data_IF_579328922036
#
_entry.id   IF_579328922036
#
_cell.length_a   1.000
_cell.length_b   1.000
_cell.length_c   1.000
_cell.angle_alpha   90.00
_cell.angle_beta   90.00
_cell.angle_gamma   90.00
#
_symmetry.space_group_name_H-M   'P 1'
#
loop_
_entity.id
_entity.type
_entity.pdbx_description
1 polymer ?
#
# COMPACT_ATOMS: atom_id res chain seq x y z
N UNK A 1 -6.95 12.31 -25.73
CA UNK A 1 -6.65 11.29 -25.09
C UNK A 1 -6.35 10.20 -26.18
N UNK A 2 -4.91 9.64 -25.93
CA UNK A 2 -5.15 8.15 -27.02
C UNK A 2 -5.97 7.52 -26.56
N UNK A 3 -6.15 6.08 -27.50
CA UNK A 3 -6.89 4.65 -27.04
C UNK A 3 -6.33 4.35 -25.78
N UNK A 4 -7.09 4.38 -25.16
CA UNK A 4 -6.67 3.15 -23.69
C UNK A 4 -6.50 1.73 -23.72
N UNK A 5 -4.99 1.08 -23.97
CA UNK A 5 -4.54 0.10 -24.45
C UNK A 5 -5.51 -0.65 -23.24
N UNK A 6 -5.35 -1.94 -23.55
CA UNK A 6 -5.27 -3.22 -22.76
C UNK A 6 -4.34 -3.99 -22.64
N UNK A 7 -3.82 -3.97 -21.27
CA UNK A 7 -2.56 -5.00 -21.34
C UNK A 7 -3.00 -6.25 -20.36
N UNK A 8 -1.82 -7.19 -20.63
CA UNK A 8 -2.08 -8.39 -19.43
C UNK A 8 -0.56 -7.74 -18.30
N UNK A 9 -1.26 -7.68 -16.92
CA UNK A 9 -0.47 -7.24 -15.84
C UNK A 9 -0.46 -8.16 -14.44
N UNK A 10 0.41 -8.64 -13.88
CA UNK A 10 0.18 -9.20 -12.77
C UNK A 10 0.09 -7.91 -11.32
N UNK A 11 -1.25 -8.33 -10.65
CA UNK A 11 -1.23 -7.75 -9.49
C UNK A 11 -1.75 -8.50 -8.46
N UNK A 12 -1.05 -7.78 -7.22
CA UNK A 12 -1.62 -8.49 -5.73
C UNK A 12 -2.81 -7.80 -5.61
N UNK A 13 -3.73 -8.90 -4.80
CA UNK A 13 -4.79 -8.45 -4.00
C UNK A 13 -4.72 -9.15 -2.91
N UNK A 14 -5.13 -8.74 -1.42
CA UNK A 14 -5.50 -8.76 -0.47
C UNK A 14 -6.56 -10.07 -0.27
N UNK A 15 -6.66 -11.60 0.11
CA UNK A 15 -7.44 -12.09 1.10
C UNK A 15 -8.35 -11.85 1.41
N UNK A 16 -9.20 -11.43 1.40
CA UNK A 16 -10.49 -11.64 2.59
C UNK A 16 -11.09 -12.43 3.85
N UNK A 17 -10.29 -13.44 3.66
CA UNK A 17 -10.30 -14.57 4.93
C UNK A 17 -8.94 -14.54 5.86
N UNK A 18 -8.11 -13.31 5.22
CA UNK A 18 -6.74 -13.30 6.07
C UNK A 18 -7.05 -12.45 7.61
N UNK A 19 -6.98 -13.56 8.60
CA UNK A 19 -6.89 -12.61 9.56
C UNK A 19 -6.54 -11.09 9.83
N UNK A 20 -5.16 -10.61 8.99
CA UNK A 20 -5.03 -9.28 8.74
C UNK A 20 -5.94 -8.46 7.94
N UNK A 21 -6.77 -8.86 7.46
CA UNK A 21 -7.74 -8.18 6.48
C UNK A 21 -8.73 -7.69 7.35
N UNK A 22 -8.97 -6.22 7.79
CA UNK A 22 -9.68 -5.38 8.97
C UNK A 22 -10.86 -4.97 8.09
N UNK A 23 -11.06 -5.60 6.85
CA UNK A 23 -12.85 -5.35 6.11
C UNK A 23 -12.68 -3.69 6.02
N UNK A 24 -14.18 -3.60 6.12
CA UNK A 24 -14.29 -1.80 5.91
C UNK A 24 -14.06 -1.44 7.06
N UNK A 25 -13.98 -0.16 7.38
CA UNK A 25 -13.67 0.26 8.59
C UNK A 25 -13.90 1.88 8.90
N UNK A 26 -15.01 2.34 9.14
CA UNK A 26 -15.31 3.49 9.32
C UNK A 26 -13.98 4.80 9.42
N UNK A 27 -14.49 5.87 8.95
CA UNK A 27 -13.06 6.84 8.58
C UNK A 27 -12.29 7.24 9.87
N UNK A 28 -13.45 7.93 11.03
CA UNK A 28 -12.64 8.00 12.17
C UNK A 28 -11.44 6.84 12.77
N UNK A 29 -12.06 5.37 12.32
CA UNK A 29 -10.95 4.05 12.99
C UNK A 29 -10.16 3.80 12.29
N UNK A 30 -10.04 4.56 10.97
CA UNK A 30 -9.25 4.27 9.92
C UNK A 30 -7.69 5.16 10.44
N UNK A 31 -8.09 6.66 10.57
CA UNK A 31 -7.76 7.34 11.28
C UNK A 31 -6.65 7.63 12.44
N UNK A 32 -7.87 7.01 13.26
CA UNK A 32 -6.78 6.40 14.57
C UNK A 32 -5.98 5.13 14.62
N UNK A 33 -5.99 4.67 13.75
CA UNK A 33 -5.26 3.39 13.66
C UNK A 33 -3.71 3.79 13.09
N UNK A 34 -4.21 4.43 11.66
CA UNK A 34 -2.77 5.27 10.91
C UNK A 34 -2.13 5.94 11.51
N UNK A 35 -2.85 7.13 12.43
CA UNK A 35 -2.08 7.53 13.51
C UNK A 35 -1.17 6.96 14.30
N UNK A 36 -1.84 5.99 15.24
CA UNK A 36 -0.54 5.16 16.21
C UNK A 36 0.09 4.31 15.73
N UNK A 37 -0.31 3.69 14.69
CA UNK A 37 0.63 2.40 14.26
C UNK A 37 2.08 2.92 13.53
N UNK A 38 3.28 1.82 13.57
CA UNK A 38 4.81 2.21 13.40
C UNK A 38 4.93 0.59 13.32
N UNK A 39 5.40 0.27 12.35
CA UNK A 39 6.29 -1.07 11.62
C UNK A 39 7.59 -1.24 11.36
N UNK A 40 8.08 -2.48 10.96
CA UNK A 40 9.91 -2.39 10.99
C UNK A 40 10.12 -1.19 9.73
N UNK A 41 8.95 -0.86 9.07
CA UNK A 41 9.56 -0.06 7.77
C UNK A 41 9.02 1.69 8.20
N UNK A 42 8.67 1.79 9.68
CA UNK A 42 8.36 3.66 9.49
C UNK A 42 6.95 3.52 10.17
N UNK A 43 6.34 4.88 10.23
CA UNK A 43 5.17 5.03 10.71
C UNK A 43 3.86 5.17 9.35
N UNK A 44 2.80 4.22 9.78
CA UNK A 44 2.16 4.28 8.51
C UNK A 44 1.85 5.17 7.95
N UNK A 45 1.86 6.50 8.91
CA UNK A 45 1.42 8.00 8.85
C UNK A 45 2.35 8.45 7.60
N UNK A 46 3.71 8.19 7.87
CA UNK A 46 4.64 8.77 6.40
C UNK A 46 4.45 8.07 5.36
N UNK A 47 3.80 6.49 5.58
CA UNK A 47 3.62 6.11 4.34
C UNK A 47 2.22 6.02 3.04
N UNK A 48 1.23 6.49 3.93
CA UNK A 48 0.54 7.21 3.78
C UNK A 48 0.69 9.01 2.49
N UNK A 49 1.40 9.23 3.57
CA UNK A 49 1.99 11.05 3.12
C UNK A 49 2.87 10.68 1.61
N UNK A 50 3.68 10.07 1.83
CA UNK A 50 4.69 9.50 0.71
C UNK A 50 3.90 9.25 -0.68
N UNK A 51 2.87 8.10 -0.23
CA UNK A 51 1.93 7.38 -0.71
C UNK A 51 1.04 8.61 -2.40
N UNK A 52 0.11 9.22 -1.01
CA UNK A 52 -0.47 10.36 -2.00
C UNK A 52 0.29 11.38 -2.99
N UNK A 53 1.49 11.68 -2.43
CA UNK A 53 2.60 12.40 -3.15
C UNK A 53 3.00 11.75 -4.02
N UNK A 54 3.29 10.54 -4.02
CA UNK A 54 4.00 9.51 -5.58
C UNK A 54 2.46 9.59 -6.42
N UNK A 55 1.32 9.18 -5.90
CA UNK A 55 -0.13 9.43 -6.65
C UNK A 55 -0.23 10.64 -7.61
N UNK A 56 -0.19 11.72 -6.79
CA UNK A 56 -0.22 13.34 -7.06
C UNK A 56 1.15 13.41 -8.40
N UNK A 57 2.07 12.96 -8.13
CA UNK A 57 3.27 13.29 -8.94
C UNK A 57 2.95 12.29 -10.82
N UNK A 58 2.01 11.55 -10.38
CA UNK A 58 1.47 10.79 -11.75
C UNK A 58 0.64 11.08 -11.87
N UNK A 59 -0.59 12.09 -11.28
CA UNK A 59 -1.50 13.00 -11.87
C UNK A 59 -2.59 12.04 -11.36
N UNK A 60 -2.43 11.16 -10.75
CA UNK A 60 -3.48 10.65 -9.82
C UNK A 60 -3.93 10.89 -8.71
N UNK A 61 -5.87 10.70 -8.46
CA UNK A 61 -6.43 11.08 -7.72
C UNK A 61 -7.17 10.02 -6.56
N UNK A 62 -6.89 10.28 -5.48
CA UNK A 62 -7.44 9.32 -4.57
C UNK A 62 -7.66 9.80 -3.80
N UNK A 63 -9.22 10.26 -3.39
CA UNK A 63 -10.49 10.88 -2.72
C UNK A 63 -10.56 10.69 -1.58
N UNK A 64 -10.68 9.30 -0.96
CA UNK A 64 -10.32 8.14 -0.08
C UNK A 64 -9.27 8.95 0.80
N UNK A 65 -8.28 8.23 0.48
CA UNK A 65 -7.05 8.43 1.00
C UNK A 65 -6.72 10.31 1.29
N UNK A 66 -7.14 11.35 0.32
CA UNK A 66 -7.16 12.37 0.62
C UNK A 66 -8.25 13.04 2.35
N UNK A 67 -9.06 12.32 2.04
CA UNK A 67 -10.15 12.45 3.33
C UNK A 67 -9.44 11.87 4.49
N UNK A 68 -8.87 10.86 4.47
CA UNK A 68 -8.17 10.12 5.62
C UNK A 68 -6.96 11.07 6.10
N UNK A 69 -6.46 11.46 5.30
CA UNK A 69 -5.34 12.41 5.90
C UNK A 69 -5.66 13.51 6.71
N UNK A 70 -6.82 14.39 5.82
CA UNK A 70 -7.64 15.51 6.12
C UNK A 70 -8.12 15.11 7.78
N UNK A 71 -8.90 14.34 7.70
CA UNK A 71 -9.51 13.83 9.62
C UNK A 71 -8.31 13.18 10.05
N UNK A 72 -6.83 12.39 10.01
CA UNK A 72 -5.88 12.90 10.99
C UNK A 72 -5.61 13.99 11.35
N UNK A 73 -5.47 15.03 10.14
CA UNK A 73 -4.65 16.73 10.73
C UNK A 73 -3.26 16.78 10.49
N UNK A 74 -2.96 18.22 10.22
CA UNK A 74 -1.70 18.46 10.24
C UNK A 74 -1.18 18.61 11.32
N UNK A 75 -1.33 18.62 12.43
CA UNK A 75 -0.42 18.62 13.94
C UNK A 75 0.23 17.47 14.17
N UNK A 76 0.12 16.23 13.50
CA UNK A 76 1.23 14.97 13.49
C UNK A 76 2.45 15.19 12.73
N UNK A 77 2.58 16.38 11.73
CA UNK A 77 3.75 16.82 11.10
C UNK A 77 4.96 17.32 12.21
N UNK A 78 4.63 17.46 13.20
CA UNK A 78 5.56 17.49 14.57
C UNK A 78 6.48 16.37 15.08
N UNK A 79 5.82 15.14 14.61
CA UNK A 79 6.96 14.03 14.80
C UNK A 79 7.42 13.62 13.58
N UNK A 80 8.25 14.94 12.83
CA UNK A 80 9.31 15.11 12.16
C UNK A 80 10.65 14.64 12.45
N UNK A 81 10.84 12.93 11.78
CA UNK A 81 11.66 12.24 12.04
C UNK A 81 12.03 11.15 11.32
N UNK A 82 11.72 11.22 9.85
CA UNK A 82 11.63 10.97 8.77
C UNK A 82 12.08 11.19 7.56
N UNK A 83 12.38 12.42 7.08
CA UNK A 83 12.92 13.04 5.95
C UNK A 83 12.71 12.29 4.62
N UNK A 84 13.04 10.76 4.63
CA UNK A 84 13.34 10.04 3.75
C UNK A 84 11.83 8.92 3.83
N UNK A 85 11.23 8.78 2.26
CA UNK A 85 10.58 8.03 2.22
C UNK A 85 12.00 6.37 2.41
N UNK A 86 10.92 5.55 3.13
CA UNK A 86 11.32 4.31 3.95
C UNK A 86 12.52 3.37 3.09
N UNK A 87 13.80 3.20 3.30
CA UNK A 87 14.71 2.63 2.07
C UNK A 87 14.18 1.55 1.79
N UNK A 88 12.82 0.48 2.14
CA UNK A 88 12.45 -0.33 1.66
C UNK A 88 11.82 -0.22 0.64
N UNK A 89 10.75 1.25 1.38
CA UNK A 89 9.43 2.08 -0.02
C UNK A 89 10.17 2.37 -1.19
N UNK A 90 11.27 2.93 -0.91
CA UNK A 90 11.68 3.66 -2.44
C UNK A 90 12.77 2.13 -3.08
N UNK A 91 12.97 1.52 -2.25
CA UNK A 91 13.69 0.29 -2.98
C UNK A 91 12.42 -0.74 -3.70
N UNK A 92 11.34 -0.84 -2.95
CA UNK A 92 10.19 -1.51 -4.09
C UNK A 92 9.88 -0.75 -4.66
N UNK A 93 9.96 0.55 -4.86
CA UNK A 93 9.58 1.67 -6.03
C UNK A 93 10.71 1.38 -7.29
N UNK A 94 11.91 1.53 -7.10
CA UNK A 94 12.79 1.14 -7.83
C UNK A 94 13.15 0.33 -8.58
N UNK A 95 12.52 -0.99 -7.79
CA UNK A 95 12.56 -2.38 -8.69
C UNK A 95 10.88 -2.53 -9.15
N UNK A 96 10.07 -1.93 -8.77
CA UNK A 96 9.04 -1.79 -9.75
C UNK A 96 8.97 -0.96 -11.44
N UNK A 97 9.97 0.17 -11.19
CA UNK A 97 10.19 1.03 -11.95
C UNK A 97 11.39 -0.17 -13.45
N UNK A 98 12.24 -0.70 -12.96
CA UNK A 98 13.28 -1.51 -13.71
C UNK A 98 12.48 -2.99 -14.02
N UNK A 99 11.98 -3.63 -13.54
CA UNK A 99 10.94 -5.01 -14.29
C UNK A 99 10.72 -4.86 -15.59
N UNK A 100 11.38 -6.21 -16.57
CA UNK A 100 10.89 -6.47 -17.50
C UNK A 100 9.35 -6.95 -17.25
N UNK A 101 8.46 -7.13 -18.55
CA UNK A 101 7.14 -7.70 -18.14
C UNK A 101 7.19 -8.75 -17.75
N UNK A 102 6.05 -9.00 -16.90
CA UNK A 102 6.24 -10.00 -16.09
C UNK A 102 5.88 -11.37 -17.13
N UNK A 103 6.85 -12.13 -16.80
CA UNK A 103 6.69 -13.15 -17.27
C UNK A 103 6.43 -14.48 -16.23
N UNK A 104 5.35 -15.02 -16.50
CA UNK A 104 4.47 -16.24 -16.25
C UNK A 104 5.21 -16.65 -15.06
N UNK A 105 5.29 -15.96 -13.91
CA UNK A 105 6.24 -16.82 -13.04
C UNK A 105 5.79 -18.13 -12.41
N UNK A 106 6.01 -19.27 -11.94
CA UNK A 106 5.48 -20.37 -11.02
C UNK A 106 5.46 -19.49 -9.51
N UNK A 107 4.87 -19.39 -8.77
CA UNK A 107 4.81 -19.33 -7.57
C UNK A 107 5.93 -20.21 -6.86
N UNK A 108 6.80 -19.82 -6.12
CA UNK A 108 7.77 -20.58 -5.33
C UNK A 108 6.70 -21.87 -4.36
N UNK A 109 7.23 -22.66 -4.70
CA UNK A 109 6.42 -23.65 -3.68
C UNK A 109 7.48 -23.62 -2.24
N UNK A 110 6.37 -23.42 -1.03
CA UNK A 110 6.23 -23.43 0.07
C UNK A 110 6.27 -21.84 0.58
N UNK A 111 6.08 -21.15 -0.07
CA UNK A 111 5.62 -19.32 0.86
C UNK A 111 4.43 -19.56 1.18
N UNK A 112 3.56 -20.22 2.10
CA UNK A 112 2.03 -20.27 2.68
C UNK A 112 1.48 -18.76 3.03
N UNK A 113 2.77 -17.61 2.94
CA UNK A 113 1.74 -16.15 3.43
C UNK A 113 1.10 -15.77 2.30
N UNK A 114 0.90 -15.93 0.92
CA UNK A 114 -0.21 -15.73 -0.20
C UNK A 114 -1.09 -16.53 -0.01
N UNK A 115 -1.60 -17.66 0.41
CA UNK A 115 -2.58 -19.37 0.42
C UNK A 115 -3.17 -19.68 1.40
N UNK A 116 -3.64 -18.33 2.36
CA UNK A 116 -4.19 -18.50 3.53
C UNK A 116 -5.37 -19.51 3.34
N UNK A 117 -6.62 -18.93 2.38
CA UNK A 117 -7.35 -20.24 2.38
C UNK A 117 -7.07 -21.39 1.58
N UNK A 118 -6.46 -22.02 1.04
CA UNK A 118 -5.92 -23.06 1.10
C UNK A 118 -5.58 -23.97 2.21
N UNK A 119 -4.94 -23.45 3.21
CA UNK A 119 -4.35 -24.00 4.73
C UNK A 119 -5.69 -24.33 5.05
N UNK A 120 -6.96 -23.62 5.22
CA UNK A 120 -8.40 -23.81 5.77
C UNK A 120 -8.96 -25.13 5.12
N UNK A 121 -8.13 -25.94 4.00
CA UNK A 121 -8.59 -27.19 3.52
C UNK A 121 -10.38 -27.24 2.50
N UNK A 122 -10.92 -25.87 2.53
CA UNK A 122 -11.92 -25.20 1.67
C UNK A 122 -11.32 -25.76 0.31
#
# INVERSE_FOLDING_TARGET
KGPHREVLALAYIVERAHPNYAGQLPLAVQARLIHGSQGRSGANLDYLISTLRHLAELGIRERELERLLAVIGPHSARFAGCEKASPHAAAMVRMARSRPPARRAKLPKGDRRFLYRLQLGV
#
